data_IF_109013128732
#
_entry.id   IF_109013128732
#
_cell.length_a   1.000
_cell.length_b   1.000
_cell.length_c   1.000
_cell.angle_alpha   90.00
_cell.angle_beta   90.00
_cell.angle_gamma   90.00
#
_symmetry.space_group_name_H-M   'P 1'
#
loop_
_entity.id
_entity.type
_entity.pdbx_description
1 polymer ?
#
# COMPACT_ATOMS: atom_id res chain seq x y z
N UNK A 1 15.24 -13.60 -19.81
CA UNK A 1 14.05 -12.67 -19.30
C UNK A 1 13.95 -11.19 -19.28
N UNK A 2 13.25 -10.92 -19.73
CA UNK A 2 12.66 -9.05 -19.73
C UNK A 2 12.69 -8.79 -18.15
N UNK A 3 13.91 -8.29 -17.73
CA UNK A 3 13.28 -7.62 -16.35
C UNK A 3 12.61 -6.74 -16.39
N UNK A 4 11.75 -6.71 -14.93
CA UNK A 4 11.06 -4.92 -15.23
C UNK A 4 12.04 -3.86 -15.10
N UNK A 5 11.93 -3.11 -15.75
CA UNK A 5 12.83 -1.99 -15.61
C UNK A 5 12.20 -0.62 -15.90
N UNK A 6 11.57 -0.21 -14.80
CA UNK A 6 10.80 0.97 -14.78
C UNK A 6 11.42 1.78 -13.23
N UNK A 7 12.03 3.02 -13.46
CA UNK A 7 12.43 4.00 -13.01
C UNK A 7 11.36 4.05 -11.71
N UNK A 8 12.00 4.80 -10.22
CA UNK A 8 10.56 5.16 -9.31
C UNK A 8 9.61 5.93 -10.13
N UNK A 9 9.67 7.13 -10.69
CA UNK A 9 9.29 8.07 -11.81
C UNK A 9 8.34 7.52 -12.38
N UNK A 10 8.58 6.82 -13.37
CA UNK A 10 7.84 5.99 -13.90
C UNK A 10 6.85 4.92 -13.66
N UNK A 11 7.30 4.19 -12.66
CA UNK A 11 6.01 3.59 -11.81
C UNK A 11 5.06 4.52 -11.08
N UNK A 12 5.46 5.93 -10.91
CA UNK A 12 4.20 7.18 -9.99
C UNK A 12 3.24 7.38 -11.02
N UNK A 13 4.14 7.80 -12.43
CA UNK A 13 3.42 8.35 -13.53
C UNK A 13 2.28 6.87 -13.88
N UNK A 14 2.88 5.88 -14.03
CA UNK A 14 1.49 4.49 -14.75
C UNK A 14 1.04 4.44 -13.78
N UNK A 15 1.44 4.12 -12.65
CA UNK A 15 0.09 3.55 -11.66
C UNK A 15 -0.74 5.09 -11.41
N UNK A 16 -0.60 6.28 -11.39
CA UNK A 16 -1.57 7.41 -11.80
C UNK A 16 -2.28 7.54 -12.68
N UNK A 17 -2.02 7.58 -14.14
CA UNK A 17 -2.47 6.55 -15.23
C UNK A 17 -3.38 5.84 -15.41
N UNK A 18 -3.00 4.90 -15.00
CA UNK A 18 -4.19 3.35 -14.28
C UNK A 18 -4.86 3.66 -14.00
N UNK A 19 -4.51 4.70 -12.39
CA UNK A 19 -6.27 5.23 -11.55
C UNK A 19 -6.71 6.32 -12.08
N UNK A 20 -6.72 6.62 -12.64
CA UNK A 20 -7.05 8.10 -13.32
C UNK A 20 -7.82 7.05 -14.45
N UNK A 21 -7.39 6.43 -15.40
CA UNK A 21 -8.32 6.00 -16.37
C UNK A 21 -9.72 4.72 -16.01
N UNK A 22 -8.84 3.87 -14.95
CA UNK A 22 -10.30 3.15 -14.07
C UNK A 22 -11.16 4.48 -13.28
N UNK A 23 -10.53 5.64 -12.47
CA UNK A 23 -11.57 6.57 -12.25
C UNK A 23 -12.54 7.08 -13.61
N UNK A 24 -12.25 7.18 -14.53
CA UNK A 24 -12.68 8.14 -15.77
C UNK A 24 -13.80 6.88 -16.16
N UNK A 25 -13.66 5.79 -16.28
CA UNK A 25 -14.17 4.53 -17.47
C UNK A 25 -15.43 3.97 -16.10
N UNK A 26 -15.14 3.98 -14.72
CA UNK A 26 -16.33 3.41 -13.81
C UNK A 26 -16.80 4.50 -13.00
N UNK A 27 -16.49 5.65 -13.21
CA UNK A 27 -16.69 6.79 -12.33
C UNK A 27 -16.59 6.69 -11.18
N UNK A 28 -15.83 5.94 -10.26
CA UNK A 28 -15.27 5.85 -9.12
C UNK A 28 -14.64 6.95 -8.63
N UNK A 29 -14.87 6.90 -7.17
CA UNK A 29 -14.52 8.34 -6.19
C UNK A 29 -12.99 8.76 -5.81
N UNK A 30 -13.01 10.28 -6.72
CA UNK A 30 -11.29 10.96 -6.34
C UNK A 30 -10.68 10.89 -4.87
N UNK A 31 -11.50 11.33 -3.86
CA UNK A 31 -11.01 11.18 -2.92
C UNK A 31 -10.85 9.70 -2.26
N UNK A 32 -10.92 8.68 -2.55
CA UNK A 32 -10.43 7.52 -2.29
C UNK A 32 -10.10 6.27 -3.12
N UNK A 33 -9.32 5.83 -3.30
CA UNK A 33 -8.92 4.34 -4.14
C UNK A 33 -10.06 3.03 -3.96
N UNK A 34 -10.86 2.79 -4.70
CA UNK A 34 -11.81 1.54 -4.24
C UNK A 34 -10.45 0.84 -5.36
N UNK A 35 -9.58 0.10 -4.36
CA UNK A 35 -8.69 -0.74 -4.89
C UNK A 35 -9.48 -2.46 -4.75
N UNK A 36 -10.52 -2.59 -4.64
CA UNK A 36 -10.95 -3.91 -5.40
C UNK A 36 -11.61 -4.04 -6.53
N UNK A 37 -12.57 -2.62 -6.56
CA UNK A 37 -13.16 -2.38 -7.60
C UNK A 37 -11.61 -2.13 -8.93
N UNK A 38 -11.20 -1.59 -8.46
CA UNK A 38 -9.74 -1.34 -9.87
C UNK A 38 -8.97 -2.55 -9.80
N UNK A 39 -9.10 -3.79 -9.09
CA UNK A 39 -8.72 -5.29 -9.42
C UNK A 39 -9.63 -5.46 -10.11
N UNK A 40 -10.86 -5.51 -9.46
CA UNK A 40 -12.08 -6.91 -10.08
C UNK A 40 -12.58 -6.13 -11.87
N UNK A 41 -13.15 -4.98 -11.84
CA UNK A 41 -13.40 -4.65 -12.58
C UNK A 41 -12.67 -3.91 -13.46
N UNK A 42 -11.96 -3.05 -13.69
CA UNK A 42 -10.69 -2.57 -14.37
C UNK A 42 -9.77 -3.93 -14.89
N UNK A 43 -8.69 -4.51 -13.71
CA UNK A 43 -7.70 -5.25 -14.17
C UNK A 43 -8.42 -6.41 -14.69
N UNK A 44 -9.44 -6.77 -14.35
CA UNK A 44 -10.21 -8.47 -14.78
C UNK A 44 -9.83 -8.97 -13.85
N UNK A 45 -9.45 -9.54 -12.56
CA UNK A 45 -8.57 -10.26 -11.90
C UNK A 45 -9.91 -10.85 -10.82
N UNK A 46 -10.31 -12.21 -10.73
CA UNK A 46 -10.57 -12.58 -9.36
C UNK A 46 -10.63 -11.99 -8.00
N UNK A 47 -11.16 -12.03 -7.14
CA UNK A 47 -10.29 -12.36 -5.72
C UNK A 47 -11.07 -13.45 -4.73
N UNK A 48 -10.44 -14.15 -4.40
CA UNK A 48 -11.00 -14.91 -2.83
C UNK A 48 -10.05 -14.88 -2.06
N UNK A 49 -10.97 -15.38 -0.28
CA UNK A 49 -10.38 -15.50 0.58
C UNK A 49 -10.40 -16.63 0.71
N UNK A 50 -8.71 -17.16 1.41
CA UNK A 50 -8.70 -18.81 1.50
C UNK A 50 -7.61 -18.85 3.28
N UNK A 51 -8.09 -19.71 4.03
CA UNK A 51 -7.33 -20.10 4.76
C UNK A 51 -5.79 -20.69 4.13
N UNK A 52 -4.72 -19.93 4.27
CA UNK A 52 -3.43 -20.58 3.24
C UNK A 52 -2.73 -21.14 4.46
N UNK A 53 -2.24 -22.09 4.14
CA UNK A 53 -1.38 -22.60 4.76
C UNK A 53 0.04 -23.46 4.41
N UNK A 54 0.69 -22.35 3.72
CA UNK A 54 1.91 -22.75 2.87
C UNK A 54 2.75 -23.24 4.24
N UNK A 55 4.10 -23.74 3.49
CA UNK A 55 5.08 -24.00 4.69
C UNK A 55 5.87 -22.96 5.44
N UNK A 56 6.03 -21.45 3.99
CA UNK A 56 6.44 -20.67 4.55
C UNK A 56 4.78 -19.95 5.18
N UNK A 57 4.80 -20.08 7.20
CA UNK A 57 3.20 -19.65 7.89
C UNK A 57 3.45 -17.90 7.16
N UNK A 58 4.54 -16.91 6.85
CA UNK A 58 4.73 -15.74 6.61
C UNK A 58 3.64 -15.49 4.93
N UNK A 59 3.19 -16.69 4.38
CA UNK A 59 2.72 -16.40 2.87
C UNK A 59 0.96 -16.18 3.24
N UNK A 60 0.56 -14.72 3.06
CA UNK A 60 -0.66 -14.33 3.74
C UNK A 60 -1.28 -13.82 1.88
N UNK A 61 -0.52 -13.81 0.89
CA UNK A 61 -1.45 -13.71 -0.48
C UNK A 61 -0.42 -14.25 -1.76
N UNK A 62 -1.89 -14.30 -2.44
CA UNK A 62 -0.94 -15.46 -3.72
C UNK A 62 -1.66 -14.85 -5.10
N UNK A 63 -0.81 -14.65 -5.94
CA UNK A 63 -1.51 -14.34 -7.46
C UNK A 63 -0.73 -15.89 -8.42
N UNK A 64 -2.43 -16.62 -8.87
CA UNK A 64 -2.02 -17.48 -9.66
C UNK A 64 -1.77 -17.42 -11.03
N UNK A 65 -0.59 -17.79 -11.25
CA UNK A 65 -0.31 -18.37 -12.45
C UNK A 65 -1.05 -19.69 -13.71
N UNK A 66 -1.73 -20.28 -12.84
CA UNK A 66 -2.48 -21.24 -13.18
C UNK A 66 -1.63 -22.38 -13.49
N UNK A 67 -0.84 -22.66 -12.76
CA UNK A 67 -0.05 -23.91 -12.78
C UNK A 67 0.59 -24.41 -11.51
N UNK A 68 1.03 -23.15 -10.75
CA UNK A 68 1.17 -23.42 -9.14
C UNK A 68 0.32 -23.64 -8.43
N UNK A 69 -0.21 -24.72 -7.22
CA UNK A 69 -0.78 -24.98 -6.01
C UNK A 69 -0.76 -23.87 -5.08
N UNK A 70 -1.58 -23.87 -4.55
CA UNK A 70 -1.87 -22.97 -3.13
C UNK A 70 -2.52 -24.24 -2.41
N UNK A 71 -1.97 -24.42 -0.67
CA UNK A 71 -2.32 -25.11 0.19
C UNK A 71 -3.19 -24.29 1.35
N UNK A 72 -4.57 -24.62 0.85
CA UNK A 72 -5.75 -24.01 1.87
C UNK A 72 -6.30 -24.91 2.79
N UNK A 73 -6.59 -24.40 4.07
CA UNK A 73 -7.46 -25.36 4.84
C UNK A 73 -8.99 -25.10 4.19
N UNK A 74 -9.94 -27.02 3.65
CA UNK A 74 -10.37 -26.72 3.04
C UNK A 74 -11.77 -27.80 4.19
N UNK A 75 -12.48 -27.33 4.80
CA UNK A 75 -13.55 -28.69 5.56
C UNK A 75 -12.45 -28.44 6.58
N UNK A 76 -11.41 -28.01 7.54
CA UNK A 76 -10.69 -28.42 8.34
C UNK A 76 -9.57 -29.44 8.26
N UNK A 77 -8.85 -29.32 6.63
CA UNK A 77 -8.06 -30.59 6.05
C UNK A 77 -7.59 -29.55 4.86
N UNK A 78 -5.58 -29.71 5.42
CA UNK A 78 -4.94 -29.13 4.16
C UNK A 78 -5.52 -29.70 2.92
N UNK A 79 -5.74 -28.83 2.01
CA UNK A 79 -5.99 -29.51 0.57
C UNK A 79 -4.68 -28.38 -0.30
N UNK A 80 -4.49 -28.81 -1.58
CA UNK A 80 -3.22 -28.34 -2.70
C UNK A 80 -4.75 -27.78 -3.43
N UNK A 81 -4.91 -26.17 -3.59
CA UNK A 81 -5.60 -26.31 -4.20
C UNK A 81 -5.16 -25.31 -6.19
N UNK A 82 -5.52 -25.94 -7.16
CA UNK A 82 -4.60 -24.97 -8.29
C UNK A 82 -5.81 -24.34 -8.77
N UNK A 83 -5.37 -23.05 -9.05
CA UNK A 83 -6.28 -21.25 -9.17
C UNK A 83 -6.08 -20.81 -10.30
N UNK A 84 -6.99 -20.57 -11.44
CA UNK A 84 -7.13 -20.51 -12.59
C UNK A 84 -5.82 -18.87 -12.35
N UNK A 85 -5.50 -18.84 -13.99
CA UNK A 85 -4.85 -17.48 -13.67
C UNK A 85 -6.47 -16.64 -13.75
N UNK A 86 -5.23 -14.99 -13.41
CA UNK A 86 -6.03 -14.45 -13.02
C UNK A 86 -6.95 -14.17 -11.31
N UNK A 87 -6.22 -15.60 -10.71
CA UNK A 87 -7.18 -15.29 -9.27
C UNK A 87 -5.80 -14.99 -8.23
N UNK A 88 -6.30 -14.09 -7.30
CA UNK A 88 -5.58 -13.20 -6.68
C UNK A 88 -6.08 -13.90 -5.01
N UNK A 89 -5.56 -14.80 -4.58
CA UNK A 89 -5.95 -15.52 -3.30
C UNK A 89 -5.49 -14.56 -2.02
N UNK A 90 -6.50 -13.96 -1.30
CA UNK A 90 -5.74 -13.53 0.10
C UNK A 90 -6.10 -14.13 1.39
N UNK A 91 -5.47 -14.59 2.46
CA UNK A 91 -5.71 -15.22 3.53
C UNK A 91 -7.06 -14.81 4.24
N UNK A 92 -7.84 -15.21 4.86
CA UNK A 92 -8.99 -15.25 5.76
C UNK A 92 -8.86 -14.32 6.89
N UNK A 93 -7.57 -13.94 7.30
CA UNK A 93 -7.39 -13.28 8.38
C UNK A 93 -7.53 -11.61 8.23
N UNK A 94 -7.36 -11.46 7.14
CA UNK A 94 -7.84 -10.39 6.67
C UNK A 94 -8.93 -9.96 6.56
N UNK A 95 -10.16 -10.69 6.38
CA UNK A 95 -11.57 -10.08 6.53
C UNK A 95 -11.76 -9.85 8.23
N UNK A 96 -10.95 -9.55 9.18
CA UNK A 96 -10.59 -9.30 10.19
C UNK A 96 -10.95 -7.54 9.86
N UNK A 97 -11.80 -6.56 11.22
CA UNK A 97 -12.35 -5.40 10.95
C UNK A 97 -11.26 -4.42 10.98
N UNK A 98 -10.32 -4.97 11.69
CA UNK A 98 -8.77 -4.47 12.23
C UNK A 98 -7.94 -4.46 11.23
N UNK A 99 -8.25 -5.37 10.66
CA UNK A 99 -7.00 -5.69 9.41
C UNK A 99 -7.34 -5.23 7.59
N UNK A 100 -8.39 -4.26 7.97
CA UNK A 100 -9.22 -3.68 6.70
C UNK A 100 -7.89 -3.20 5.97
N UNK A 101 -7.27 -2.16 6.12
CA UNK A 101 -6.09 -1.76 5.56
C UNK A 101 -4.41 -2.48 5.21
N UNK A 102 -4.34 -3.22 5.98
CA UNK A 102 -2.93 -4.23 5.85
C UNK A 102 -4.16 -5.17 3.95
N UNK A 103 -5.31 -5.55 3.87
CA UNK A 103 -5.78 -6.13 3.05
C UNK A 103 -6.17 -5.33 2.19
N UNK A 104 -6.38 -3.84 2.15
CA UNK A 104 -6.14 -2.86 0.89
C UNK A 104 -4.27 -3.31 0.39
N UNK A 105 -3.85 -3.11 1.12
CA UNK A 105 -2.10 -3.28 0.82
C UNK A 105 -1.69 -3.96 0.34
N UNK A 106 -2.52 -5.50 0.40
CA UNK A 106 -1.94 -6.59 0.10
C UNK A 106 -2.67 -6.68 -1.08
N UNK A 107 -3.89 -6.26 -1.43
CA UNK A 107 -4.17 -6.42 -2.51
C UNK A 107 -3.79 -5.88 -3.50
N UNK A 108 -2.85 -4.52 -3.46
CA UNK A 108 -2.42 -3.27 -4.32
C UNK A 108 -1.23 -3.92 -4.75
N UNK A 109 -0.70 -4.37 -3.78
CA UNK A 109 0.60 -5.58 -3.69
C UNK A 109 0.69 -6.33 -4.50
N UNK A 110 -0.34 -7.48 -4.32
CA UNK A 110 -0.55 -8.54 -5.19
C UNK A 110 -0.81 -8.12 -6.84
N UNK A 111 -1.52 -6.85 -7.35
CA UNK A 111 -1.71 -6.08 -8.24
C UNK A 111 -0.41 -5.56 -8.93
N UNK A 112 0.65 -5.17 -8.29
CA UNK A 112 1.56 -4.83 -8.71
C UNK A 112 2.34 -6.29 -9.23
N UNK A 113 2.36 -7.19 -8.76
CA UNK A 113 2.96 -8.32 -8.98
C UNK A 113 2.54 -8.98 -10.26
N UNK A 114 1.01 -9.19 -10.39
CA UNK A 114 0.58 -9.11 -11.81
C UNK A 114 0.76 -8.14 -12.55
N UNK A 115 0.51 -6.73 -12.16
CA UNK A 115 1.29 -5.69 -13.46
C UNK A 115 2.88 -5.63 -14.08
N UNK A 116 3.50 -5.89 -13.35
CA UNK A 116 4.79 -6.42 -13.29
C UNK A 116 5.06 -7.49 -14.35
N UNK A 117 4.16 -8.51 -14.00
CA UNK A 117 4.59 -9.87 -14.64
C UNK A 117 3.43 -9.56 -16.60
N UNK A 118 2.64 -8.83 -16.40
CA UNK A 118 1.96 -8.40 -18.11
C UNK A 118 2.41 -7.25 -18.73
N UNK A 119 3.33 -6.18 -18.14
CA UNK A 119 4.39 -5.62 -18.46
C UNK A 119 5.97 -6.81 -19.21
N UNK A 120 5.95 -7.44 -18.36
CA UNK A 120 7.32 -7.88 -18.96
C UNK A 120 7.00 -9.13 -19.73
N UNK A 121 5.74 -9.33 -19.72
CA UNK A 121 5.27 -11.03 -21.02
C UNK A 121 5.54 -11.90 -19.88
N UNK A 122 5.96 -11.70 -18.83
CA UNK A 122 6.05 -13.68 -17.80
C UNK A 122 4.77 -13.66 -17.23
N UNK A 123 4.82 -14.78 -16.45
CA UNK A 123 3.83 -15.62 -16.09
C UNK A 123 4.22 -16.48 -14.31
N UNK A 124 4.65 -15.52 -13.49
CA UNK A 124 5.04 -16.31 -12.47
C UNK A 124 4.21 -15.62 -11.44
N UNK A 125 4.01 -16.91 -10.90
CA UNK A 125 3.20 -16.65 -9.32
C UNK A 125 3.85 -16.29 -8.29
N UNK A 126 3.44 -15.23 -7.67
CA UNK A 126 4.36 -14.55 -6.75
C UNK A 126 3.50 -14.77 -5.47
N UNK A 127 3.85 -14.98 -4.42
CA UNK A 127 3.59 -15.13 -3.13
C UNK A 127 4.05 -13.82 -2.02
N UNK A 128 2.67 -13.25 -1.47
CA UNK A 128 3.21 -12.32 -0.44
C UNK A 128 3.34 -12.48 0.56
N UNK A 129 4.45 -12.02 1.55
CA UNK A 129 4.86 -12.70 3.00
C UNK A 129 3.97 -11.50 3.65
N UNK A 130 3.74 -12.00 5.17
CA UNK A 130 2.88 -10.52 6.01
C UNK A 130 4.17 -9.94 6.30
N UNK A 131 4.25 -8.98 5.23
CA UNK A 131 5.62 -7.45 5.74
C UNK A 131 4.66 -6.32 6.33
N UNK A 132 5.25 -6.27 7.47
CA UNK A 132 4.93 -5.29 8.68
C UNK A 132 5.59 -3.95 7.39
N UNK A 133 4.53 -2.89 7.14
CA UNK A 133 5.28 -1.57 6.44
C UNK A 133 5.86 -0.59 6.94
N UNK A 134 5.93 -1.01 8.37
CA UNK A 134 6.94 -0.19 9.23
C UNK A 134 8.42 -0.60 8.38
N UNK A 135 8.14 -1.84 8.28
CA UNK A 135 9.86 -2.62 7.70
C UNK A 135 10.25 -1.89 6.36
N UNK A 136 9.94 -0.68 5.52
CA UNK A 136 10.36 -0.24 4.57
C UNK A 136 11.63 0.19 4.70
N UNK A 137 12.66 -0.98 3.74
CA UNK A 137 13.65 -0.95 3.27
C UNK A 137 14.33 -0.14 2.26
N UNK A 138 15.20 0.81 2.85
CA UNK A 138 15.53 1.82 1.54
C UNK A 138 16.47 0.95 0.37
N UNK A 139 15.88 0.88 -0.83
CA UNK A 139 16.49 0.04 -2.00
C UNK A 139 17.86 -0.57 -1.60
N UNK A 140 18.96 0.91 -1.45
CA UNK A 140 19.91 0.36 -1.05
C UNK A 140 20.91 -0.77 -0.53
N UNK A 141 20.09 -1.70 0.51
CA UNK A 141 20.38 -2.50 1.08
C UNK A 141 19.69 -4.09 0.44
N UNK A 142 19.28 -4.01 -0.95
CA UNK A 142 18.56 -5.08 -1.45
C UNK A 142 19.76 -6.17 -2.26
N UNK A 143 20.28 -7.23 -2.08
CA UNK A 143 21.17 -7.72 -2.59
C UNK A 143 20.24 -8.82 -3.70
N UNK A 144 19.33 -9.20 -3.46
CA UNK A 144 18.76 -10.17 -4.40
C UNK A 144 17.35 -9.58 -5.58
N UNK A 145 18.01 -10.58 -6.68
CA UNK A 145 16.37 -10.09 -7.47
C UNK A 145 14.95 -10.11 -7.03
N UNK A 146 14.90 -11.23 -5.88
CA UNK A 146 13.44 -11.47 -5.45
C UNK A 146 13.33 -10.52 -4.35
N UNK A 147 13.86 -9.68 -3.61
CA UNK A 147 13.93 -8.73 -3.35
C UNK A 147 13.79 -7.26 -3.69
N UNK A 148 14.17 -6.85 -4.98
CA UNK A 148 13.81 -6.53 -5.84
C UNK A 148 12.18 -6.16 -6.53
N UNK A 149 11.78 -7.40 -6.91
CA UNK A 149 10.58 -7.68 -7.26
C UNK A 149 9.33 -6.56 -6.21
N UNK A 150 9.47 -6.95 -4.75
CA UNK A 150 8.90 -7.37 -4.02
C UNK A 150 9.30 -5.50 -3.59
N UNK A 151 10.69 -4.77 -3.73
CA UNK A 151 10.34 -3.66 -3.25
C UNK A 151 9.74 -3.24 -4.25
N UNK A 152 9.46 -3.26 -5.75
CA UNK A 152 8.83 -2.91 -6.69
C UNK A 152 7.51 -2.99 -6.72
N UNK A 153 6.95 -3.94 -6.31
CA UNK A 153 6.03 -4.39 -5.62
C UNK A 153 4.83 -3.86 -4.94
N UNK A 154 5.92 -3.43 -3.28
CA UNK A 154 5.19 -2.35 -2.50
C UNK A 154 5.39 -0.98 -3.39
N UNK A 155 6.13 -0.74 -4.07
CA UNK A 155 6.13 0.91 -4.50
C UNK A 155 4.72 1.13 -5.48
N UNK A 156 4.61 0.07 -6.20
CA UNK A 156 3.45 0.30 -7.03
C UNK A 156 2.12 -0.03 -6.30
N UNK A 157 1.72 -0.62 -5.30
CA UNK A 157 0.88 -0.92 -4.03
C UNK A 157 0.87 0.85 -3.68
N UNK A 158 1.93 1.18 -3.03
CA UNK A 158 1.89 2.20 -2.60
C UNK A 158 1.48 3.72 -3.72
N UNK A 159 1.89 3.41 -4.87
CA UNK A 159 1.13 4.34 -5.65
C UNK A 159 0.10 4.39 -6.11
N UNK A 160 -0.90 2.82 -6.67
CA UNK A 160 -2.20 2.89 -6.28
C UNK A 160 -2.88 3.36 -5.23
N UNK A 161 -2.67 2.71 -4.65
CA UNK A 161 -3.61 3.72 -2.90
C UNK A 161 -3.27 4.77 -2.61
N UNK A 162 -2.29 5.41 -2.73
CA UNK A 162 -1.50 6.82 -2.64
C UNK A 162 -1.51 8.01 -3.71
N UNK A 163 -2.29 7.41 -5.27
CA UNK A 163 -1.63 8.42 -5.99
C UNK A 163 -1.56 9.98 -5.98
N UNK A 164 -0.78 10.92 -6.02
CA UNK A 164 -0.26 12.33 -5.72
C UNK A 164 -1.43 12.86 -5.74
N UNK A 165 -2.68 13.30 -6.67
CA UNK A 165 -3.31 13.91 -6.21
C UNK A 165 -5.05 13.25 -5.49
N UNK A 166 -4.52 12.32 -4.94
CA UNK A 166 -5.82 11.72 -3.67
C UNK A 166 -5.03 12.13 -2.78
N UNK A 167 -3.72 12.30 -2.26
CA UNK A 167 -3.48 12.76 -1.61
C UNK A 167 -3.25 14.38 -0.80
N UNK A 168 -3.12 14.99 -1.91
CA UNK A 168 -2.88 16.62 -2.27
C UNK A 168 -4.60 16.62 -1.92
N UNK A 169 -5.56 16.34 -2.53
CA UNK A 169 -6.91 15.86 -2.12
C UNK A 169 -7.71 16.17 -0.55
N UNK A 170 -7.07 15.15 -0.24
CA UNK A 170 -6.91 14.92 1.61
C UNK A 170 -6.38 16.03 1.92
N UNK A 171 -4.92 16.35 1.62
CA UNK A 171 -4.61 17.63 2.18
C UNK A 171 -5.00 18.97 2.31
N UNK A 172 -5.65 18.91 0.70
CA UNK A 172 -6.58 19.99 1.41
C UNK A 172 -8.20 19.98 1.61
N UNK A 173 -8.40 18.78 2.20
CA UNK A 173 -9.77 18.57 2.98
C UNK A 173 -9.59 19.01 4.71
N UNK A 174 -8.14 18.40 5.14
CA UNK A 174 -7.80 18.32 6.43
C UNK A 174 -6.75 19.15 6.86
N UNK A 175 -6.04 19.98 5.96
CA UNK A 175 -4.77 21.21 6.05
C UNK A 175 -5.00 21.97 5.43
N UNK A 176 -6.05 22.54 5.04
CA UNK A 176 -6.17 23.49 3.74
C UNK A 176 -4.98 23.60 2.71
N UNK A 177 -4.60 22.53 2.49
CA UNK A 177 -3.21 22.63 1.11
C UNK A 177 -2.06 22.87 1.41
N UNK A 178 -2.00 23.05 2.84
CA UNK A 178 -0.62 23.56 3.75
C UNK A 178 0.10 22.32 3.84
N UNK A 179 1.22 21.71 3.72
CA UNK A 179 2.18 21.08 4.01
C UNK A 179 1.77 20.12 5.98
N UNK A 180 2.24 19.43 6.41
CA UNK A 180 2.00 18.86 7.91
C UNK A 180 3.35 19.18 8.24
N UNK A 181 3.03 19.95 9.33
CA UNK A 181 4.03 20.38 10.67
C UNK A 181 4.57 18.80 11.10
N UNK A 182 6.03 18.95 10.52
CA UNK A 182 6.65 17.81 11.34
C UNK A 182 7.76 18.73 12.53
N UNK A 183 8.47 17.94 13.31
CA UNK A 183 9.39 18.45 14.14
C UNK A 183 10.94 16.82 14.16
N UNK A 184 11.79 17.24 13.88
CA UNK A 184 12.80 16.33 13.94
C UNK A 184 12.53 15.79 12.38
N UNK A 185 12.75 14.10 12.38
CA UNK A 185 12.78 13.27 11.59
C UNK A 185 10.96 12.82 11.40
N UNK A 186 10.03 12.61 12.40
CA UNK A 186 8.92 12.23 12.16
C UNK A 186 8.12 12.22 13.73
N UNK A 187 8.47 13.42 14.37
CA UNK A 187 7.63 13.41 15.45
C UNK A 187 6.46 14.67 15.37
N UNK A 188 5.05 14.66 15.82
CA UNK A 188 4.19 15.48 15.30
C UNK A 188 3.70 16.18 16.61
N UNK A 189 3.10 17.36 16.54
CA UNK A 189 2.46 18.28 17.58
C UNK A 189 0.68 17.54 17.18
N UNK A 190 0.13 17.46 18.42
CA UNK A 190 -1.18 16.75 18.93
C UNK A 190 -2.23 17.06 17.53
N UNK A 191 -2.43 18.51 16.75
CA UNK A 191 -2.67 19.15 15.93
C UNK A 191 -2.05 18.39 14.60
N UNK A 192 -1.41 18.06 14.01
CA UNK A 192 -0.43 17.71 13.12
C UNK A 192 -0.70 16.01 13.18
N UNK A 193 -1.08 15.76 14.15
CA UNK A 193 -1.00 14.46 14.36
C UNK A 193 -2.24 13.58 14.15
N UNK A 194 -3.40 14.82 14.49
CA UNK A 194 -5.15 14.34 14.12
C UNK A 194 -5.32 14.47 12.97
N UNK A 195 -4.88 15.56 11.67
CA UNK A 195 -4.86 15.62 10.86
C UNK A 195 -4.64 14.49 10.12
N UNK A 196 -3.23 14.32 10.62
CA UNK A 196 -2.70 12.82 9.62
C UNK A 196 -3.34 11.75 9.99
N UNK A 197 -4.05 11.37 10.97
CA UNK A 197 -5.14 10.57 11.26
C UNK A 197 -6.43 10.23 10.63
N UNK A 198 -7.09 11.90 10.43
CA UNK A 198 -8.51 11.68 9.82
C UNK A 198 -7.82 11.71 7.89
N UNK A 199 -6.53 11.83 7.79
CA UNK A 199 -6.08 11.51 5.92
C UNK A 199 -6.17 9.86 5.98
N UNK A 200 -5.29 9.74 7.04
CA UNK A 200 -5.37 8.21 7.05
C UNK A 200 -6.86 7.28 6.66
N UNK A 201 -7.58 7.71 8.08
CA UNK A 201 -8.70 7.13 7.87
C UNK A 201 -9.42 7.31 6.73
N UNK A 202 -9.40 8.60 6.07
CA UNK A 202 -10.32 8.91 5.03
C UNK A 202 -9.83 8.03 3.57
N UNK A 203 -8.31 8.10 3.85
CA UNK A 203 -7.47 7.19 2.57
C UNK A 203 -7.53 5.14 2.47
N UNK A 204 -8.07 5.17 4.08
CA UNK A 204 -7.89 3.15 4.11
C UNK A 204 -6.79 3.03 4.47
N UNK A 205 -5.83 3.80 4.81
CA UNK A 205 -4.60 3.22 4.96
C UNK A 205 -3.88 3.61 6.30
N UNK A 206 -3.01 2.94 6.93
CA UNK A 206 -2.16 3.15 8.26
C UNK A 206 -1.93 4.43 8.31
N UNK A 207 -1.28 5.08 9.35
CA UNK A 207 -0.39 6.18 9.20
C UNK A 207 0.77 6.12 8.76
N UNK A 208 1.63 5.30 8.64
CA UNK A 208 3.35 5.31 8.63
C UNK A 208 3.22 5.00 6.72
N UNK A 209 2.23 4.61 6.21
CA UNK A 209 2.19 4.78 4.49
C UNK A 209 2.05 5.97 3.96
N UNK A 210 0.72 6.28 4.69
CA UNK A 210 0.75 8.00 4.49
C UNK A 210 2.07 8.65 4.62
N UNK A 211 2.46 8.53 5.95
CA UNK A 211 3.79 9.83 6.19
C UNK A 211 4.84 9.22 5.26
N UNK A 212 4.99 8.43 4.61
CA UNK A 212 6.35 8.33 3.70
C UNK A 212 5.67 8.51 2.67
N UNK A 213 4.41 8.63 1.83
CA UNK A 213 3.64 9.31 0.90
C UNK A 213 3.48 10.78 1.33
N UNK A 214 3.79 11.33 1.76
CA UNK A 214 3.63 12.91 2.14
C UNK A 214 5.36 13.48 2.06
N UNK A 215 6.39 12.69 2.81
CA UNK A 215 7.56 12.40 2.64
C UNK A 215 8.09 12.58 1.11
N UNK A 216 7.70 11.69 0.68
CA UNK A 216 8.08 11.58 -0.91
C UNK A 216 7.35 12.85 -1.97
N UNK A 217 6.40 12.89 -1.65
CA UNK A 217 5.90 14.23 -2.25
C UNK A 217 6.26 15.48 -1.86
N UNK A 218 7.41 15.75 -1.20
CA UNK A 218 7.49 16.86 -0.39
C UNK A 218 6.65 17.85 0.05
N UNK A 219 5.26 17.10 1.21
CA UNK A 219 4.20 18.06 1.77
C UNK A 219 4.38 17.80 3.36
N UNK A 220 5.58 17.52 3.45
CA UNK A 220 6.24 17.84 4.74
C UNK A 220 6.94 19.57 5.14
N UNK A 221 6.30 20.16 6.36
CA UNK A 221 7.00 21.36 6.57
C UNK A 221 8.02 20.93 8.26
N UNK A 222 9.09 21.21 7.86
CA UNK A 222 10.45 20.16 8.92
C UNK A 222 10.65 21.79 9.52
N UNK A 223 10.41 21.19 11.09
CA UNK A 223 10.79 22.20 12.25
C UNK A 223 12.01 21.33 13.35
N UNK A 224 12.53 22.39 14.21
CA UNK A 224 13.67 21.94 14.69
C UNK A 224 12.95 21.59 16.10
N UNK A 225 13.09 20.23 16.56
CA UNK A 225 12.33 19.56 17.78
C UNK A 225 12.80 20.37 18.76
N UNK A 226 13.70 21.48 19.54
CA UNK A 226 13.42 22.16 20.01
C UNK A 226 11.99 23.21 20.28
N UNK A 227 11.63 23.77 18.79
CA UNK A 227 10.22 24.73 18.76
C UNK A 227 9.66 23.90 19.47
N UNK A 228 8.94 22.16 19.51
CA UNK A 228 8.25 21.60 19.80
C UNK A 228 8.15 21.71 21.74
N UNK A 229 9.59 21.59 22.03
CA UNK A 229 9.47 21.47 23.34
C UNK A 229 9.38 22.72 23.86
N UNK A 230 9.74 23.25 23.23
CA UNK A 230 9.72 24.70 24.30
C UNK A 230 8.35 25.67 23.92
N UNK A 231 7.09 25.13 23.08
CA UNK A 231 5.98 24.92 23.17
C UNK A 231 5.19 24.36 24.15
N UNK A 232 6.06 23.28 24.59
CA UNK A 232 5.34 22.71 25.37
C UNK A 232 5.77 23.37 26.89
N UNK A 233 6.56 23.33 27.03
CA UNK A 233 7.00 24.18 28.35
C UNK A 233 6.21 25.60 28.20
N UNK A 234 6.02 26.53 27.21
CA UNK A 234 4.93 27.61 28.07
C UNK A 234 3.89 27.37 28.16
N UNK A 235 3.25 26.31 27.24
CA UNK A 235 2.36 25.71 27.64
C UNK A 235 1.61 25.74 29.10
N UNK A 236 2.36 24.87 29.30
CA UNK A 236 2.80 24.29 31.08
C UNK A 236 2.76 25.83 31.78
N UNK A 237 3.09 26.57 31.47
CA UNK A 237 3.39 27.38 32.68
C UNK A 237 1.88 28.58 32.33
N UNK A 238 1.29 28.46 31.28
CA UNK A 238 0.02 29.01 31.22
C UNK A 238 -0.87 28.65 31.98
N UNK A 239 -0.60 26.75 32.11
CA UNK A 239 -2.31 26.18 32.63
C UNK A 239 -1.54 26.11 34.22
N UNK A 240 -0.51 26.50 34.76
CA UNK A 240 -0.50 26.74 36.42
C UNK A 240 -1.09 27.81 36.79
#
# INVERSE_FOLDING_TARGET
MNQFNMSNVEIEEFCEALVLDYIRKHKAPTDYIDIRGLITDYLGLEIEFESIVEDDETITAFIANGSRTLKIINNGKVTEVLYPRKTMVIDKCYLAPDQRERCRFNMAHEAGHYLMNKLCHTNVASFNRDMDMSSYIPTEQLHDAFNINESRANKIAAALLLPRFVVENALKRFNKGEPIRTYGESVFDPESRAIMKQMADLLGVRFQPLFIRLRQFGLLDYHPLEELLMKQILDLEVMA
#
